data_IF_181608546692
#
_entry.id   IF_181608546692
#
_cell.length_a   1.000
_cell.length_b   1.000
_cell.length_c   1.000
_cell.angle_alpha   90.00
_cell.angle_beta   90.00
_cell.angle_gamma   90.00
#
_symmetry.space_group_name_H-M   'P 1'
#
loop_
_entity.id
_entity.type
_entity.pdbx_description
1 polymer ?
#
# COMPACT_ATOMS: atom_id res chain seq x y z
N UNK A 1 14.15 -9.01 -20.46
CA UNK A 1 13.08 -9.16 -21.34
C UNK A 1 12.98 -7.41 -21.66
N UNK A 2 12.82 -6.37 -21.19
CA UNK A 2 12.46 -4.99 -21.33
C UNK A 2 14.13 -4.58 -21.80
N UNK A 3 15.29 -4.44 -21.23
CA UNK A 3 16.32 -4.33 -21.43
C UNK A 3 17.09 -4.92 -22.63
N UNK A 4 16.86 -6.53 -23.30
CA UNK A 4 16.59 -7.05 -24.36
C UNK A 4 16.08 -6.94 -25.43
N UNK A 5 15.36 -5.96 -25.48
CA UNK A 5 14.15 -5.40 -25.91
C UNK A 5 13.10 -6.25 -27.34
N UNK A 6 12.93 -7.63 -26.00
CA UNK A 6 12.14 -8.53 -26.34
C UNK A 6 10.45 -7.86 -26.59
N UNK A 7 9.81 -8.33 -27.32
CA UNK A 7 8.34 -8.00 -27.78
C UNK A 7 7.48 -7.86 -26.80
N UNK A 8 6.91 -6.99 -26.13
CA UNK A 8 5.88 -7.03 -24.76
C UNK A 8 5.08 -6.41 -25.43
N UNK A 9 3.71 -6.02 -25.53
CA UNK A 9 2.72 -5.38 -25.92
C UNK A 9 2.52 -4.49 -25.04
N UNK A 10 1.88 -4.96 -23.87
CA UNK A 10 1.14 -5.06 -22.43
C UNK A 10 2.12 -5.21 -21.11
N UNK A 11 2.23 -4.11 -20.76
CA UNK A 11 2.88 -4.22 -19.07
C UNK A 11 2.49 -3.57 -18.34
N UNK A 12 1.78 -4.31 -17.00
CA UNK A 12 1.73 -4.18 -15.34
C UNK A 12 3.02 -3.76 -14.96
N UNK A 13 3.21 -2.39 -14.43
CA UNK A 13 4.32 -1.93 -13.09
C UNK A 13 4.37 -2.83 -11.69
N UNK A 14 4.27 -3.65 -12.07
CA UNK A 14 3.88 -4.30 -10.45
C UNK A 14 5.39 -5.15 -10.47
N UNK A 15 5.63 -4.49 -8.83
CA UNK A 15 6.76 -4.90 -9.02
C UNK A 15 8.33 -4.75 -9.46
N UNK A 16 7.73 -3.32 -10.51
CA UNK A 16 8.76 -2.70 -11.50
C UNK A 16 8.38 -1.36 -11.11
N UNK A 17 9.72 -0.56 -10.92
CA UNK A 17 9.15 0.93 -10.38
C UNK A 17 8.78 1.88 -11.88
N UNK A 18 7.67 2.42 -11.69
CA UNK A 18 7.40 3.43 -13.06
C UNK A 18 8.04 3.70 -13.37
N UNK A 19 8.57 5.05 -12.69
CA UNK A 19 9.47 5.67 -12.73
C UNK A 19 10.77 4.99 -13.51
N UNK A 20 11.67 3.81 -12.63
CA UNK A 20 12.66 3.44 -13.57
C UNK A 20 12.12 2.92 -14.81
N UNK A 21 10.92 2.67 -15.23
CA UNK A 21 10.59 2.24 -16.78
C UNK A 21 10.83 3.81 -17.43
N UNK A 22 10.45 4.74 -16.86
CA UNK A 22 10.33 5.87 -17.99
C UNK A 22 12.21 6.41 -17.81
N UNK A 23 12.79 6.59 -16.74
CA UNK A 23 14.11 6.81 -17.05
C UNK A 23 14.99 6.39 -17.83
N UNK A 24 14.93 4.90 -17.89
CA UNK A 24 15.40 3.50 -18.96
C UNK A 24 14.81 3.66 -20.25
N UNK A 25 13.75 4.43 -20.26
CA UNK A 25 12.88 4.31 -21.71
C UNK A 25 12.83 3.36 -22.28
N UNK A 26 12.13 2.72 -21.92
CA UNK A 26 11.30 1.29 -21.94
C UNK A 26 9.60 1.12 -21.82
N UNK A 27 9.05 2.73 -21.28
CA UNK A 27 7.47 3.24 -21.72
C UNK A 27 7.76 3.74 -22.93
N UNK A 28 5.96 3.57 -23.70
CA UNK A 28 5.70 4.41 -25.24
C UNK A 28 4.63 5.90 -24.48
N UNK A 29 4.67 7.04 -24.51
CA UNK A 29 3.85 7.53 -24.75
C UNK A 29 2.80 7.49 -25.29
N UNK A 30 1.51 7.20 -24.27
CA UNK A 30 0.45 6.47 -24.59
C UNK A 30 -0.88 7.46 -25.47
N UNK A 31 0.01 8.68 -25.57
CA UNK A 31 -0.96 10.31 -25.92
C UNK A 31 -0.08 10.29 -27.32
N UNK A 32 0.84 9.78 -27.59
CA UNK A 32 1.56 9.42 -29.07
C UNK A 32 0.90 9.44 -30.16
N UNK A 33 0.63 10.05 -30.87
CA UNK A 33 -0.10 9.68 -32.32
C UNK A 33 -1.65 9.28 -32.28
N UNK A 34 -2.33 10.04 -31.20
CA UNK A 34 -3.45 10.10 -30.82
C UNK A 34 -3.86 8.58 -30.53
N UNK A 35 -2.90 7.85 -29.88
CA UNK A 35 -2.97 6.48 -29.26
C UNK A 35 -4.52 5.95 -28.21
N UNK A 36 -4.10 6.87 -27.16
CA UNK A 36 -5.43 6.68 -26.26
C UNK A 36 -6.42 7.01 -26.66
N UNK A 37 -6.80 8.41 -27.32
CA UNK A 37 -7.73 9.15 -27.72
C UNK A 37 -8.61 8.33 -28.66
N UNK A 38 -8.08 7.71 -29.59
CA UNK A 38 -8.87 7.13 -30.63
C UNK A 38 -8.81 5.37 -30.08
N UNK A 39 -7.96 4.48 -29.43
CA UNK A 39 -8.26 2.75 -29.29
C UNK A 39 -8.09 2.65 -27.76
N UNK A 40 -8.78 3.81 -27.03
CA UNK A 40 -8.78 3.58 -25.49
C UNK A 40 -9.77 4.79 -24.90
N UNK A 41 -10.81 5.19 -26.13
CA UNK A 41 -11.69 6.30 -25.31
C UNK A 41 -12.37 6.02 -24.23
N UNK A 42 -12.51 4.90 -23.49
CA UNK A 42 -13.84 4.93 -22.94
C UNK A 42 -12.36 4.63 -21.03
N UNK A 43 -11.28 4.98 -21.56
CA UNK A 43 -10.52 4.27 -20.30
C UNK A 43 -11.07 5.85 -19.29
N UNK A 44 -11.11 6.99 -19.86
CA UNK A 44 -11.01 7.91 -19.25
C UNK A 44 -12.25 8.18 -17.97
N UNK A 45 -13.39 7.81 -18.89
CA UNK A 45 -14.49 7.46 -17.90
C UNK A 45 -14.75 6.71 -16.68
N UNK A 46 -14.06 5.32 -16.77
CA UNK A 46 -13.57 4.07 -16.44
C UNK A 46 -12.62 4.56 -14.74
N UNK A 47 -11.53 5.08 -15.48
CA UNK A 47 -10.94 5.51 -14.04
C UNK A 47 -10.73 6.91 -13.58
N UNK A 48 -11.69 8.09 -14.15
CA UNK A 48 -11.42 9.25 -13.77
C UNK A 48 -10.03 10.05 -14.45
N UNK A 49 -10.34 11.40 -15.29
CA UNK A 49 -9.27 12.07 -15.69
C UNK A 49 -8.22 12.49 -14.88
N UNK A 50 -8.37 12.97 -13.67
CA UNK A 50 -7.45 13.40 -12.79
C UNK A 50 -6.64 12.24 -12.03
N UNK A 51 -7.29 10.79 -12.09
CA UNK A 51 -6.38 9.98 -12.18
C UNK A 51 -5.02 9.46 -13.00
N UNK A 52 -5.45 9.69 -14.26
CA UNK A 52 -5.20 9.73 -15.80
C UNK A 52 -3.67 10.87 -15.45
N UNK A 53 -3.84 11.96 -15.32
CA UNK A 53 -3.23 12.94 -14.95
C UNK A 53 -2.15 12.87 -13.77
N UNK A 54 -2.72 12.00 -13.08
CA UNK A 54 -1.69 11.39 -11.71
C UNK A 54 -0.59 10.55 -12.16
N UNK A 55 -0.49 9.90 -13.12
CA UNK A 55 0.67 9.00 -14.20
C UNK A 55 1.32 10.05 -14.92
N UNK A 56 0.83 11.38 -15.02
CA UNK A 56 1.52 11.63 -16.11
C UNK A 56 3.16 12.13 -15.19
N UNK A 57 4.35 11.53 -16.15
CA UNK A 57 5.55 12.43 -15.42
C UNK A 57 6.17 13.43 -16.79
N UNK A 58 6.33 15.00 -16.00
CA UNK A 58 7.00 15.82 -17.27
C UNK A 58 5.90 16.06 -18.40
N UNK A 59 4.72 16.03 -17.73
CA UNK A 59 3.42 16.33 -18.59
C UNK A 59 2.76 15.13 -19.71
N UNK A 60 3.89 14.05 -19.90
CA UNK A 60 4.20 12.34 -20.76
C UNK A 60 2.71 11.43 -19.76
N UNK A 61 2.04 11.07 -20.49
CA UNK A 61 1.34 10.24 -19.98
C UNK A 61 2.19 8.72 -20.90
N UNK A 62 2.96 7.73 -19.13
CA UNK A 62 3.36 6.51 -20.21
C UNK A 62 2.68 5.26 -19.18
N UNK A 63 1.75 5.46 -18.46
CA UNK A 63 0.95 4.40 -18.13
C UNK A 63 -0.83 4.94 -17.48
N UNK A 64 -1.30 4.20 -17.44
CA UNK A 64 -2.64 4.00 -17.13
C UNK A 64 -3.00 3.41 -15.69
N UNK A 65 -3.60 4.15 -14.90
CA UNK A 65 -4.28 3.60 -13.61
C UNK A 65 -4.76 2.56 -12.99
N UNK A 66 -4.74 1.57 -12.75
CA UNK A 66 -5.44 0.44 -11.96
C UNK A 66 -7.16 1.13 -11.05
N UNK A 67 -7.80 0.82 -11.59
CA UNK A 67 -9.33 1.41 -10.84
C UNK A 67 -9.65 0.31 -9.60
N UNK A 68 -9.14 0.57 -8.26
CA UNK A 68 -9.31 -0.40 -7.44
C UNK A 68 -9.26 0.67 -6.05
N UNK A 69 -8.74 -0.21 -5.13
CA UNK A 69 -8.77 0.73 -3.49
C UNK A 69 -7.07 1.55 -3.99
N UNK A 70 -6.90 2.52 -3.67
CA UNK A 70 -6.77 4.24 -4.28
C UNK A 70 -5.98 4.13 -2.68
N UNK A 71 -6.97 4.41 -1.67
CA UNK A 71 -6.55 4.62 -0.47
C UNK A 71 -6.58 3.84 0.39
N UNK A 72 -6.14 4.43 1.54
CA UNK A 72 -5.66 3.56 2.29
C UNK A 72 -5.55 4.17 3.84
N UNK A 73 -6.62 3.25 4.94
CA UNK A 73 -6.41 3.70 6.27
C UNK A 73 -5.29 3.53 6.56
N UNK A 74 -4.80 4.35 7.57
CA UNK A 74 -3.60 4.78 8.51
C UNK A 74 -3.51 4.21 9.72
N UNK A 75 -2.86 3.63 10.22
CA UNK A 75 -2.78 3.75 11.90
C UNK A 75 -4.01 2.47 12.53
N UNK A 76 -3.78 1.37 11.56
CA UNK A 76 -4.54 0.12 11.46
C UNK A 76 -3.44 -1.22 12.30
N UNK A 77 -4.64 -1.50 13.06
CA UNK A 77 -4.28 -2.57 14.00
C UNK A 77 -5.23 -3.45 14.43
N UNK A 78 -4.60 -5.02 13.33
CA UNK A 78 -6.15 -6.07 13.50
C UNK A 78 -5.47 -6.17 14.82
N UNK A 79 -6.81 -6.97 15.79
CA UNK A 79 -6.46 -7.96 16.64
C UNK A 79 -7.56 -8.56 16.18
N UNK A 80 -6.67 -10.05 17.20
CA UNK A 80 -7.75 -11.50 17.70
C UNK A 80 -9.09 -11.20 17.97
N UNK A 81 -10.00 -11.08 17.71
CA UNK A 81 -11.29 -10.76 18.79
C UNK A 81 -11.78 -11.80 19.63
N UNK A 82 -11.10 -12.88 19.78
CA UNK A 82 -11.29 -13.69 20.64
C UNK A 82 -10.35 -12.97 22.51
N UNK A 83 -9.62 -12.28 22.06
CA UNK A 83 -8.62 -11.53 23.33
C UNK A 83 -9.15 -10.27 23.42
N UNK A 84 -10.31 -9.40 22.86
CA UNK A 84 -10.86 -8.44 23.04
C UNK A 84 -11.88 -9.02 24.21
N UNK A 85 -12.79 -10.01 23.74
CA UNK A 85 -13.75 -10.36 24.51
C UNK A 85 -13.33 -10.80 25.59
N UNK A 86 -12.32 -11.46 25.68
CA UNK A 86 -11.43 -11.86 27.05
C UNK A 86 -11.30 -10.76 27.94
N UNK A 87 -10.65 -9.81 27.71
CA UNK A 87 -10.87 -8.44 28.69
C UNK A 87 -11.93 -7.72 28.64
N UNK A 88 -13.24 -8.31 28.41
CA UNK A 88 -14.35 -7.41 28.01
C UNK A 88 -14.58 -6.34 27.08
N UNK A 89 -13.92 -5.72 26.32
CA UNK A 89 -13.92 -4.65 25.74
C UNK A 89 -14.95 -5.08 24.08
N UNK A 90 -16.19 -4.02 24.80
CA UNK A 90 -17.03 -3.97 23.78
C UNK A 90 -16.64 -2.88 22.58
N UNK A 91 -16.56 -3.98 21.78
CA UNK A 91 -15.87 -3.11 19.96
C UNK A 91 -17.31 -3.54 19.43
N UNK A 92 -17.76 -2.65 18.53
CA UNK A 92 -18.60 -2.71 17.97
C UNK A 92 -18.42 -3.51 16.37
N UNK A 93 -18.41 -4.92 17.01
CA UNK A 93 -17.48 -5.85 16.03
C UNK A 93 -18.57 -6.17 14.42
N UNK A 94 -19.55 -5.57 14.32
CA UNK A 94 -20.42 -5.41 13.62
C UNK A 94 -20.09 -4.34 12.14
N UNK A 95 -19.30 -3.38 12.88
CA UNK A 95 -18.45 -2.14 12.16
C UNK A 95 -16.43 -2.91 11.33
N UNK A 96 -17.15 -2.97 10.27
CA UNK A 96 -15.37 -3.28 9.41
C UNK A 96 -14.19 -2.74 10.07
N UNK A 97 -14.56 -1.60 10.31
CA UNK A 97 -13.31 -1.08 10.92
C UNK A 97 -13.52 0.16 12.06
N UNK A 98 -13.19 -0.59 13.34
CA UNK A 98 -13.31 0.48 14.37
C UNK A 98 -12.69 1.77 14.88
N UNK A 99 -13.16 2.97 14.66
CA UNK A 99 -12.18 4.29 14.64
C UNK A 99 -12.29 4.61 15.98
N UNK A 100 -11.25 4.66 16.47
CA UNK A 100 -10.45 5.07 18.03
C UNK A 100 -9.34 5.73 18.22
N UNK A 101 -9.07 6.76 19.07
CA UNK A 101 -7.92 7.23 19.57
C UNK A 101 -6.31 6.10 20.03
N UNK A 102 -5.53 6.99 19.29
CA UNK A 102 -4.18 6.24 19.82
C UNK A 102 -4.25 5.70 21.51
N UNK A 103 -4.63 6.99 22.29
CA UNK A 103 -4.37 6.26 23.59
C UNK A 103 -5.42 5.46 23.94
N UNK A 104 -6.38 5.12 23.61
CA UNK A 104 -7.62 3.92 23.66
C UNK A 104 -6.90 2.70 23.02
N UNK A 105 -6.38 2.85 22.02
CA UNK A 105 -5.14 1.51 21.61
C UNK A 105 -4.32 0.80 22.38
N UNK A 106 -3.63 1.77 22.89
CA UNK A 106 -2.57 1.79 23.94
C UNK A 106 -3.08 1.03 25.28
N UNK A 107 -3.90 1.28 25.49
CA UNK A 107 -4.87 1.07 26.73
C UNK A 107 -5.34 -0.39 26.76
N UNK A 108 -5.96 -0.89 25.38
CA UNK A 108 -6.19 -2.12 25.03
C UNK A 108 -5.41 -3.00 25.09
N UNK A 109 -3.98 -2.45 24.54
CA UNK A 109 -2.80 -3.46 24.87
C UNK A 109 -2.27 -3.60 25.73
N UNK A 110 -2.17 -2.60 27.57
CA UNK A 110 -2.11 -2.20 28.34
C UNK A 110 -3.31 -3.57 28.89
N UNK A 111 -4.51 -3.63 28.60
CA UNK A 111 -5.38 -4.80 29.49
C UNK A 111 -4.68 -6.19 28.97
N UNK A 112 -4.86 -6.49 27.28
CA UNK A 112 -4.52 -7.21 26.92
C UNK A 112 -3.34 -7.94 27.60
N UNK A 113 -1.84 -7.23 28.07
CA UNK A 113 -0.82 -8.05 28.45
C UNK A 113 -0.94 -8.22 30.21
N UNK A 114 -2.12 -7.46 30.52
CA UNK A 114 -1.89 -8.06 32.11
C UNK A 114 -3.01 -9.25 31.90
N UNK A 115 -3.80 -9.58 31.19
CA UNK A 115 -4.99 -10.22 30.97
C UNK A 115 -3.86 -11.49 30.24
N UNK A 116 -3.32 -11.63 29.45
CA UNK A 116 -2.43 -12.20 28.95
C UNK A 116 -1.09 -12.36 28.69
N UNK A 117 -0.34 -12.62 29.91
CA UNK A 117 1.58 -12.00 30.27
C UNK A 117 2.42 -12.99 29.23
N UNK A 118 1.84 -14.22 29.05
CA UNK A 118 2.27 -14.94 28.48
C UNK A 118 2.89 -14.93 27.03
N UNK A 119 1.89 -13.89 26.46
CA UNK A 119 1.90 -13.89 24.89
C UNK A 119 2.03 -12.53 24.50
N UNK A 120 2.89 -12.78 23.27
CA UNK A 120 3.09 -11.07 22.54
C UNK A 120 1.71 -10.38 21.98
N UNK A 121 1.68 -9.16 22.87
CA UNK A 121 0.91 -8.45 22.24
C UNK A 121 0.62 -7.67 21.25
N UNK A 122 2.03 -7.00 20.46
CA UNK A 122 2.18 -6.49 19.34
C UNK A 122 3.40 -6.89 18.61
N UNK A 123 3.09 -7.14 17.05
CA UNK A 123 4.76 -7.45 16.39
C UNK A 123 4.61 -6.71 15.36
N UNK A 124 5.45 -5.21 15.60
CA UNK A 124 5.64 -4.66 13.95
C UNK A 124 6.72 -5.03 13.19
N UNK A 125 6.48 -4.95 11.89
CA UNK A 125 7.05 -5.26 10.70
C UNK A 125 8.30 -4.18 10.23
N UNK A 126 8.69 -4.60 9.12
CA UNK A 126 9.34 -3.01 8.65
C UNK A 126 8.34 -1.98 7.83
N UNK A 127 7.19 -2.31 7.71
CA UNK A 127 5.63 -1.90 7.29
C UNK A 127 5.44 -0.90 8.15
N UNK A 128 5.31 -1.24 9.80
CA UNK A 128 4.98 -0.83 10.32
C UNK A 128 4.53 1.10 10.93
N UNK A 129 5.99 1.34 10.82
CA UNK A 129 6.07 2.91 10.77
C UNK A 129 5.16 3.54 9.69
N UNK A 130 5.44 3.14 8.52
CA UNK A 130 4.48 3.98 7.32
C UNK A 130 3.04 3.89 7.41
N UNK A 131 2.54 2.54 7.55
CA UNK A 131 1.23 2.67 8.17
C UNK A 131 0.80 3.29 9.11
N UNK A 132 1.78 3.44 10.60
CA UNK A 132 1.31 4.33 11.63
C UNK A 132 1.35 5.66 11.37
N UNK A 133 1.69 5.90 10.44
CA UNK A 133 2.09 7.26 9.93
C UNK A 133 1.00 8.41 9.11
N UNK A 134 0.85 9.52 9.33
CA UNK A 134 0.30 10.79 8.48
C UNK A 134 1.75 11.36 7.31
N UNK A 135 2.20 10.37 6.87
CA UNK A 135 3.75 11.19 6.32
C UNK A 135 3.51 10.40 4.30
N UNK A 136 3.57 11.28 3.96
CA UNK A 136 3.81 11.20 2.41
C UNK A 136 5.21 11.21 1.91
N UNK A 137 5.76 10.15 1.33
CA UNK A 137 7.20 9.58 1.17
C UNK A 137 7.64 9.79 -0.09
N UNK A 138 7.10 11.05 -0.78
CA UNK A 138 7.39 11.25 -1.90
C UNK A 138 8.28 10.50 -3.30
N UNK A 139 7.57 9.21 -3.63
CA UNK A 139 8.46 8.50 -4.28
C UNK A 139 8.66 6.84 -3.57
N UNK A 140 8.57 7.18 -2.47
CA UNK A 140 8.27 5.16 -1.84
C UNK A 140 10.07 4.80 -0.91
N UNK A 141 10.07 5.66 -0.96
CA UNK A 141 11.23 6.36 -0.04
C UNK A 141 11.19 7.24 1.51
N UNK A 142 11.71 6.90 2.80
CA UNK A 142 11.51 8.09 3.75
C UNK A 142 12.36 9.02 3.83
N UNK A 143 13.35 8.92 2.62
CA UNK A 143 14.15 10.41 2.86
C UNK A 143 14.48 11.59 2.17
N UNK A 144 13.74 12.54 3.07
CA UNK A 144 12.65 13.29 2.38
C UNK A 144 11.39 13.13 2.32
N UNK A 145 10.44 13.39 3.34
CA UNK A 145 8.95 13.30 3.58
C UNK A 145 8.03 14.65 3.38
N UNK A 146 7.00 14.58 3.07
CA UNK A 146 5.90 15.32 3.78
C UNK A 146 4.76 15.14 4.55
N UNK A 147 4.74 15.56 5.72
CA UNK A 147 4.28 15.46 7.25
C UNK A 147 2.67 16.22 6.72
N UNK A 148 1.68 15.72 7.78
CA UNK A 148 0.08 15.72 8.14
C UNK A 148 -0.26 15.54 6.54
N UNK A 149 -0.30 14.12 5.83
CA UNK A 149 -0.76 13.81 4.79
C UNK A 149 -0.71 14.38 3.30
N UNK A 150 0.55 15.12 3.40
CA UNK A 150 1.20 15.81 2.42
C UNK A 150 0.61 17.07 2.19
N UNK A 151 -0.47 17.98 3.66
CA UNK A 151 -1.12 18.95 3.26
C UNK A 151 -0.33 20.10 3.27
N UNK A 152 0.83 20.07 3.71
CA UNK A 152 2.24 20.98 3.55
C UNK A 152 3.26 20.33 2.79
N UNK A 153 3.54 21.20 1.75
CA UNK A 153 4.65 20.99 0.83
C UNK A 153 6.00 21.38 1.10
N UNK A 154 6.39 21.31 2.17
CA UNK A 154 7.72 21.47 2.95
C UNK A 154 7.83 20.08 3.08
N UNK A 155 9.38 19.38 2.31
CA UNK A 155 9.94 18.54 2.79
C UNK A 155 10.87 18.41 3.72
N UNK A 156 10.53 17.51 4.63
CA UNK A 156 11.79 17.50 5.67
C UNK A 156 12.41 16.36 5.86
N UNK A 157 13.44 16.22 7.06
CA UNK A 157 14.04 14.98 7.27
C UNK A 157 12.75 14.34 8.44
N UNK A 158 12.35 13.23 8.11
CA UNK A 158 11.66 12.62 8.69
C UNK A 158 12.20 12.48 10.06
N UNK A 159 13.44 11.39 10.45
CA UNK A 159 14.44 11.38 11.43
C UNK A 159 14.48 12.39 12.50
N UNK A 160 14.21 13.69 12.20
CA UNK A 160 14.40 14.92 13.27
C UNK A 160 12.72 14.94 13.24
N UNK A 161 11.35 14.78 12.79
CA UNK A 161 10.28 14.93 12.97
C UNK A 161 9.68 14.56 14.69
N UNK A 162 8.94 15.11 14.90
CA UNK A 162 8.29 14.97 16.63
C UNK A 162 8.01 13.31 16.21
N UNK A 163 6.48 13.52 15.30
CA UNK A 163 6.03 12.24 14.81
C UNK A 163 7.14 11.25 14.35
N UNK A 164 8.39 10.60 13.95
CA UNK A 164 9.15 10.19 14.13
C UNK A 164 9.59 9.69 15.73
N UNK A 165 9.98 10.73 15.82
CA UNK A 165 10.54 10.42 17.95
C UNK A 165 9.52 9.64 18.25
N UNK A 166 8.56 10.37 18.57
CA UNK A 166 6.88 9.95 18.87
C UNK A 166 6.64 8.16 18.72
N UNK A 167 6.50 7.93 17.50
CA UNK A 167 6.85 6.82 16.72
C UNK A 167 7.55 5.54 17.75
N UNK A 168 8.99 5.88 17.91
CA UNK A 168 10.20 5.27 18.27
C UNK A 168 9.91 5.10 19.67
N UNK A 169 9.87 6.24 20.44
CA UNK A 169 9.38 6.50 22.03
C UNK A 169 8.48 4.99 21.93
N UNK A 170 7.25 5.48 21.27
CA UNK A 170 6.14 4.26 21.80
C UNK A 170 6.38 3.19 21.35
N UNK A 171 7.07 2.79 20.48
CA UNK A 171 7.73 0.96 20.43
C UNK A 171 8.77 1.05 21.60
N UNK A 172 9.57 1.93 21.65
CA UNK A 172 10.43 1.17 22.90
C UNK A 172 9.38 1.01 24.31
N UNK A 173 8.33 1.92 24.47
CA UNK A 173 7.57 1.38 25.16
C UNK A 173 7.31 0.37 25.79
N UNK A 174 6.84 -0.29 24.33
CA UNK A 174 5.74 -1.60 24.32
C UNK A 174 7.22 -2.71 24.49
N UNK A 175 7.96 -2.57 23.97
CA UNK A 175 9.48 -3.13 24.19
C UNK A 175 9.59 -3.32 26.08
N UNK A 176 9.88 -2.56 26.37
CA UNK A 176 9.98 -2.51 28.02
C UNK A 176 9.29 -2.64 28.51
N UNK A 177 7.65 -2.59 28.07
CA UNK A 177 6.82 -3.37 28.71
C UNK A 177 6.77 -4.67 28.02
N UNK A 178 7.44 -5.46 27.67
CA UNK A 178 7.09 -6.46 27.20
C UNK A 178 6.08 -7.20 26.15
N UNK A 179 5.46 -6.06 25.74
CA UNK A 179 4.42 -6.18 24.70
C UNK A 179 5.00 -6.78 23.45
N UNK A 180 6.03 -6.52 23.20
CA UNK A 180 7.17 -7.28 21.97
C UNK A 180 8.16 -8.39 22.55
N UNK A 181 7.86 -9.35 21.33
CA UNK A 181 8.71 -10.50 21.40
C UNK A 181 9.99 -10.54 21.99
N UNK A 182 10.90 -10.65 23.09
CA UNK A 182 12.42 -10.56 22.47
C UNK A 182 13.34 -10.69 21.07
N UNK A 183 12.49 -11.67 20.84
CA UNK A 183 12.67 -12.47 19.36
C UNK A 183 12.32 -11.69 18.41
N UNK A 184 11.66 -10.93 18.11
CA UNK A 184 10.49 -9.83 17.16
C UNK A 184 11.79 -9.40 15.86
N UNK A 185 13.18 -9.32 16.23
CA UNK A 185 13.65 -8.39 15.26
C UNK A 185 14.93 -9.72 14.79
N UNK A 186 14.53 -10.74 14.77
CA UNK A 186 15.59 -11.81 14.48
C UNK A 186 14.25 -13.19 13.68
N UNK A 187 12.59 -13.47 14.44
CA UNK A 187 11.87 -14.23 14.04
C UNK A 187 11.34 -13.72 12.72
N UNK A 188 11.28 -14.27 11.46
CA UNK A 188 10.67 -14.27 10.31
C UNK A 188 9.63 -15.05 10.36
N UNK A 189 8.82 -15.66 11.00
CA UNK A 189 7.66 -16.47 10.78
C UNK A 189 6.77 -15.01 10.21
N UNK A 190 5.63 -15.59 9.53
CA UNK A 190 4.78 -14.31 9.13
C UNK A 190 3.72 -14.32 10.54
N UNK A 191 2.96 -12.68 10.36
CA UNK A 191 2.62 -12.48 11.55
C UNK A 191 1.05 -13.41 11.44
N UNK A 192 0.32 -13.33 10.55
CA UNK A 192 -0.27 -14.20 10.12
C UNK A 192 -0.40 -15.55 10.71
N UNK A 193 0.59 -16.68 10.62
CA UNK A 193 0.98 -17.71 11.06
C UNK A 193 1.20 -17.83 12.56
N UNK A 194 1.73 -16.23 13.19
CA UNK A 194 1.77 -16.26 14.92
C UNK A 194 0.29 -16.18 15.39
N UNK A 195 -0.32 -14.91 14.76
CA UNK A 195 -1.46 -15.23 15.06
C UNK A 195 -2.42 -16.76 15.15
N UNK A 196 -2.19 -17.17 14.02
CA UNK A 196 -3.02 -18.26 14.12
C UNK A 196 -2.69 -19.41 15.09
N UNK A 197 -1.62 -19.17 15.13
CA UNK A 197 -0.72 -20.18 16.53
C UNK A 197 -1.35 -19.96 17.87
N UNK A 198 -1.33 -18.30 17.96
CA UNK A 198 -2.34 -18.13 18.81
C UNK A 198 -0.98 -17.48 20.07
N UNK A 199 -0.17 -17.22 19.52
CA UNK A 199 1.10 -16.72 20.03
C UNK A 199 1.20 -15.18 20.46
N UNK A 200 0.52 -14.74 19.16
CA UNK A 200 0.18 -13.43 18.76
C UNK A 200 -0.26 -12.68 18.79
N UNK A 201 -1.14 -11.59 19.74
CA UNK A 201 -2.44 -11.18 19.14
C UNK A 201 -3.21 -9.83 18.33
N UNK A 202 -1.58 -8.99 18.06
CA UNK A 202 -2.07 -7.88 16.91
C UNK A 202 -0.83 -7.37 16.08
N UNK A 203 -1.09 -7.00 14.99
CA UNK A 203 0.13 -6.51 14.42
C UNK A 203 -0.94 -6.00 13.18
N UNK A 204 0.36 -4.83 12.68
CA UNK A 204 -0.18 -3.48 11.43
C UNK A 204 -1.18 -4.37 10.46
N UNK A 205 -1.75 -3.30 10.07
CA UNK A 205 -2.68 -3.61 8.33
C UNK A 205 -3.00 -2.75 7.94
N UNK A 206 -3.10 -2.45 6.74
CA UNK A 206 -3.96 -1.42 6.29
C UNK A 206 -5.30 -1.44 6.16
N UNK A 207 -5.95 -0.40 6.52
CA UNK A 207 -7.64 0.02 6.50
C UNK A 207 -8.03 0.29 5.16
N UNK A 208 -9.08 -0.67 4.79
CA UNK A 208 -9.85 -0.48 3.91
C UNK A 208 -11.21 -1.38 3.90
N UNK A 209 -12.15 -1.27 2.96
CA UNK A 209 -13.31 -2.47 3.11
C UNK A 209 -12.64 -3.30 2.37
N UNK A 210 -13.89 -4.74 3.28
CA UNK A 210 -13.33 -5.66 3.36
C UNK A 210 -11.93 -6.50 3.91
N UNK A 211 -11.34 -5.29 4.66
CA UNK A 211 -10.10 -5.75 5.42
C UNK A 211 -10.09 -6.71 6.31
N UNK A 212 -10.93 -7.08 7.27
CA UNK A 212 -11.75 -7.50 8.17
C UNK A 212 -11.80 -8.96 7.79
N UNK A 213 -12.61 -8.99 6.87
CA UNK A 213 -12.70 -10.75 5.75
C UNK A 213 -11.13 -11.44 5.54
N UNK A 214 -10.42 -10.45 4.90
CA UNK A 214 -9.06 -10.36 4.59
C UNK A 214 -8.37 -11.28 5.69
N UNK A 215 -8.21 -10.23 6.64
CA UNK A 215 -7.38 -10.54 7.91
C UNK A 215 -7.67 -11.68 8.65
N UNK A 216 -9.37 -11.95 9.12
CA UNK A 216 -9.51 -13.38 9.19
C UNK A 216 -9.30 -14.86 8.45
N UNK A 217 -9.43 -14.27 7.59
CA UNK A 217 -9.12 -15.71 6.50
C UNK A 217 -6.95 -15.84 6.35
N UNK A 218 -6.33 -15.08 6.27
CA UNK A 218 -4.73 -14.92 6.86
C UNK A 218 -5.24 -15.58 8.07
N UNK A 219 -5.54 -15.18 8.66
CA UNK A 219 -5.11 -15.49 10.45
C UNK A 219 -5.86 -17.09 11.03
N UNK A 220 -6.99 -17.00 10.06
CA UNK A 220 -7.63 -18.52 10.49
C UNK A 220 -8.53 -17.90 11.79
N UNK A 221 -8.95 -16.97 12.30
CA UNK A 221 -9.20 -16.36 13.87
C UNK A 221 -10.29 -15.35 13.03
N UNK A 222 -11.13 -14.78 13.92
CA UNK A 222 -11.78 -13.83 13.84
C UNK A 222 -11.02 -12.66 14.46
N UNK A 223 -10.85 -11.50 13.39
CA UNK A 223 -10.19 -10.19 13.62
C UNK A 223 -10.64 -8.88 13.39
N UNK A 224 -10.91 -8.35 14.76
CA UNK A 224 -11.12 -7.08 14.80
C UNK A 224 -10.34 -5.70 14.41
N UNK A 225 -10.61 -4.84 13.32
CA UNK A 225 -9.74 -3.67 12.94
C UNK A 225 -9.66 -2.61 13.50
N UNK A 226 -8.81 -2.32 14.27
CA UNK A 226 -8.82 -0.47 14.86
C UNK A 226 -8.32 0.05 13.57
N UNK A 227 -8.70 1.44 13.57
CA UNK A 227 -8.06 2.65 13.10
C UNK A 227 -7.56 4.20 13.92
N UNK A 228 -6.29 4.30 14.15
CA UNK A 228 -6.56 5.73 14.59
C UNK A 228 -5.71 6.93 13.93
N UNK A 229 -5.50 6.80 11.77
CA UNK A 229 -5.93 7.81 11.69
C UNK A 229 -6.57 7.43 10.65
N UNK A 230 -6.73 9.08 10.11
CA UNK A 230 -7.56 8.95 8.76
C UNK A 230 -7.14 8.44 7.05
N UNK A 231 -8.04 8.34 6.65
CA UNK A 231 -7.84 7.25 5.15
C UNK A 231 -7.19 8.13 4.27
N UNK A 232 -5.99 7.82 3.40
CA UNK A 232 -5.16 8.58 2.99
C UNK A 232 -4.72 8.25 1.33
N UNK A 233 -4.96 9.02 0.46
CA UNK A 233 -3.68 8.99 -1.25
C UNK A 233 -2.89 9.59 -0.92
N UNK A 234 -1.44 8.86 -0.89
CA UNK A 234 -0.32 9.34 -1.13
C UNK A 234 0.04 10.07 -2.23
N UNK A 235 0.84 10.68 -2.71
CA UNK A 235 1.33 11.56 -3.89
C UNK A 235 1.84 9.97 -5.31
N UNK A 236 2.15 9.22 -4.58
CA UNK A 236 2.51 8.06 -5.14
C UNK A 236 1.15 7.36 -5.59
N UNK A 237 0.29 6.69 -4.95
CA UNK A 237 -0.91 6.10 -4.69
C UNK A 237 -1.51 5.47 -5.98
N UNK A 238 -2.00 6.71 -6.72
CA UNK A 238 -2.59 6.68 -8.10
C UNK A 238 -1.52 5.61 -9.29
N UNK A 239 0.09 6.18 -8.88
CA UNK A 239 0.11 5.72 -10.38
C UNK A 239 1.68 4.87 -9.51
N UNK A 240 1.13 4.13 -9.04
CA UNK A 240 1.93 3.09 -7.65
C UNK A 240 2.11 1.78 -8.81
N UNK A 241 1.29 1.24 -9.79
CA UNK A 241 1.03 0.19 -10.29
C UNK A 241 0.59 0.34 -11.85
N UNK A 242 1.39 1.14 -12.56
CA UNK A 242 0.37 1.37 -13.80
C UNK A 242 0.41 0.62 -14.98
N UNK A 243 -0.48 0.37 -15.33
CA UNK A 243 -0.68 -0.73 -16.76
C UNK A 243 -0.02 1.01 -17.74
N UNK A 244 1.02 -0.28 -18.51
CA UNK A 244 1.95 0.62 -19.86
C UNK A 244 1.94 -0.43 -21.06
N UNK A 245 2.19 0.64 -22.42
CA UNK A 245 2.78 -0.55 -23.71
C UNK A 245 4.12 0.38 -23.47
N UNK A 246 5.04 -0.98 -23.55
CA UNK A 246 6.63 -0.97 -23.89
C UNK A 246 6.75 -0.40 -24.97
N UNK A 247 7.80 0.47 -25.23
CA UNK A 247 8.62 1.01 -26.67
C UNK A 247 8.85 -0.52 -27.70
N UNK A 248 8.69 -1.53 -26.99
CA UNK A 248 9.53 -2.28 -28.03
C UNK A 248 8.12 -3.75 -28.27
N UNK A 249 6.61 -3.03 -27.60
CA UNK A 249 5.52 -3.36 -28.30
C UNK A 249 5.43 -2.94 -29.76
N UNK A 250 4.40 -4.20 -30.59
CA UNK A 250 5.03 -4.16 -32.13
C UNK A 250 3.22 -4.26 -32.74
N UNK A 251 2.28 -3.97 -31.72
CA UNK A 251 0.96 -4.17 -31.76
C UNK A 251 0.16 -2.79 -30.62
N UNK A 252 0.94 -1.76 -30.66
CA UNK A 252 0.44 -1.04 -29.75
C UNK A 252 -0.78 -0.65 -29.61
N UNK A 253 -1.84 -0.66 -31.02
CA UNK A 253 -3.10 0.05 -31.17
C UNK A 253 -3.76 -1.51 -30.41
N UNK A 254 -3.35 -2.76 -30.92
CA UNK A 254 -4.28 -3.44 -30.46
C UNK A 254 -4.29 -4.06 -28.98
N UNK A 255 -2.95 -3.33 -28.11
CA UNK A 255 -2.90 -3.32 -26.91
C UNK A 255 -3.29 -2.40 -26.41
N UNK A 256 -4.15 -1.17 -26.91
CA UNK A 256 -4.54 -0.06 -26.51
C UNK A 256 -6.05 -0.75 -26.61
N UNK A 257 -6.83 -1.18 -27.40
CA UNK A 257 -7.91 -1.64 -27.47
C UNK A 257 -8.08 -2.75 -26.55
N UNK A 258 -7.19 -3.59 -26.56
CA UNK A 258 -7.25 -4.80 -25.08
C UNK A 258 -7.06 -4.12 -23.68
N UNK A 259 -6.44 -2.82 -23.47
CA UNK A 259 -6.12 -1.83 -21.92
C UNK A 259 -7.96 -1.70 -21.98
N UNK A 260 -8.74 -0.64 -23.37
CA UNK A 260 -10.09 -0.15 -23.14
C UNK A 260 -10.92 -1.61 -22.60
N UNK A 261 -10.70 -2.37 -23.15
CA UNK A 261 -11.73 -3.41 -22.94
C UNK A 261 -11.53 -3.94 -21.46
N UNK A 262 -10.41 -3.77 -20.79
CA UNK A 262 -9.88 -4.27 -19.71
C UNK A 262 -10.66 -3.61 -18.83
N UNK A 263 -10.63 -1.95 -19.00
CA UNK A 263 -11.15 -1.16 -18.38
C UNK A 263 -12.68 -1.01 -18.04
N UNK A 264 -13.40 -1.61 -19.17
CA UNK A 264 -14.87 -1.06 -19.11
C UNK A 264 -15.59 -2.53 -19.49
N UNK A 265 -15.06 -3.69 -20.04
CA UNK A 265 -15.85 -4.85 -19.92
C UNK A 265 -15.66 -5.68 -18.90
N UNK A 266 -16.72 -6.39 -18.49
CA UNK A 266 -16.99 -6.89 -16.60
C UNK A 266 -16.66 -8.94 -16.90
N UNK A 267 -16.97 -8.76 -18.08
CA UNK A 267 -16.38 -10.96 -18.90
C UNK A 267 -15.05 -10.65 -18.80
N UNK A 268 -14.33 -9.49 -19.37
CA UNK A 268 -12.83 -9.93 -19.33
C UNK A 268 -11.85 -9.54 -18.07
N UNK A 269 -12.54 -8.41 -17.05
CA UNK A 269 -12.23 -8.26 -15.93
C UNK A 269 -12.50 -9.45 -15.13
N UNK A 270 -13.57 -10.10 -14.87
CA UNK A 270 -13.66 -11.06 -14.43
C UNK A 270 -12.88 -12.51 -15.10
N UNK A 271 -12.78 -12.37 -16.01
CA UNK A 271 -12.12 -13.75 -16.84
C UNK A 271 -10.48 -13.51 -16.34
N UNK A 272 -10.02 -12.19 -16.03
CA UNK A 272 -8.47 -12.25 -15.87
C UNK A 272 -8.62 -12.12 -14.61
N UNK A 273 -9.32 -11.60 -13.65
CA UNK A 273 -9.59 -12.05 -11.84
C UNK A 273 -9.36 -13.28 -11.55
N UNK A 274 -10.96 -13.89 -11.68
CA UNK A 274 -11.34 -14.82 -11.74
C UNK A 274 -11.28 -16.26 -12.44
N UNK A 275 -10.79 -16.20 -13.40
CA UNK A 275 -10.61 -17.13 -14.18
C UNK A 275 -11.95 -17.39 -15.38
N UNK A 276 -11.94 -19.04 -15.87
CA UNK A 276 -13.04 -19.33 -16.38
C UNK A 276 -14.66 -19.74 -15.12
N UNK A 277 -15.53 -19.17 -15.70
CA UNK A 277 -16.63 -19.13 -14.68
C UNK A 277 -16.92 -21.00 -15.09
N UNK A 278 -17.32 -21.76 -13.92
CA UNK A 278 -17.70 -23.24 -13.98
C UNK A 278 -16.45 -23.92 -14.27
N UNK A 279 -14.98 -23.50 -14.23
CA UNK A 279 -14.19 -24.17 -14.08
C UNK A 279 -13.53 -23.75 -12.64
N UNK A 280 -12.88 -21.81 -12.71
CA UNK A 280 -12.18 -21.78 -11.64
C UNK A 280 -13.33 -21.27 -10.67
N UNK A 281 -13.96 -20.59 -10.66
CA UNK A 281 -15.09 -19.92 -10.49
C UNK A 281 -16.55 -20.35 -10.45
N UNK A 282 -17.52 -19.82 -9.93
CA UNK A 282 -19.09 -20.19 -10.08
C UNK A 282 -19.74 -18.72 -9.45
N UNK A 283 -20.78 -18.61 -9.75
CA UNK A 283 -21.43 -17.36 -8.97
C UNK A 283 -22.59 -18.26 -7.87
N UNK A 284 -22.43 -17.98 -6.67
CA UNK A 284 -23.18 -18.37 -5.55
C UNK A 284 -24.89 -18.14 -5.48
N UNK A 285 -25.74 -18.32 -4.73
CA UNK A 285 -27.31 -18.42 -4.90
C UNK A 285 -27.23 -16.70 -3.99
N UNK A 286 -25.84 -16.32 -3.72
CA UNK A 286 -26.17 -15.35 -2.72
C UNK A 286 -25.67 -13.91 -3.63
N UNK A 287 -25.09 -14.23 -5.02
CA UNK A 287 -24.62 -13.36 -6.19
C UNK A 287 -22.97 -12.80 -6.34
N UNK A 288 -22.36 -13.73 -5.19
CA UNK A 288 -20.99 -13.53 -5.05
C UNK A 288 -20.12 -15.03 -5.71
N UNK A 289 -18.97 -14.52 -6.26
CA UNK A 289 -18.20 -15.72 -6.90
C UNK A 289 -17.56 -16.08 -5.88
N UNK A 290 -17.78 -17.73 -5.73
CA UNK A 290 -17.08 -18.63 -5.11
C UNK A 290 -16.00 -19.74 -5.55
N UNK A 291 -15.21 -20.37 -5.41
CA UNK A 291 -14.75 -21.69 -6.07
C UNK A 291 -16.14 -22.69 -6.83
N UNK A 292 -15.50 -23.14 -8.26
CA UNK A 292 -16.34 -23.71 -8.20
C UNK A 292 -16.51 -25.09 -7.61
N UNK A 293 -17.41 -26.39 -8.53
CA UNK A 293 -17.72 -27.35 -7.86
C UNK A 293 -16.16 -28.10 -7.81
N UNK A 294 -15.86 -28.53 -6.69
CA UNK A 294 -14.61 -29.55 -6.58
C UNK A 294 -12.98 -28.62 -6.63
N UNK A 295 -13.88 -26.98 -6.72
CA UNK A 295 -12.29 -26.83 -6.39
C UNK A 295 -12.12 -25.84 -5.33
N UNK A 296 -11.07 -25.25 -5.01
CA UNK A 296 -10.38 -25.01 -3.78
C UNK A 296 -9.20 -24.10 -4.14
N UNK A 297 -8.83 -23.39 -3.20
CA UNK A 297 -7.34 -22.27 -2.68
C UNK A 297 -6.31 -23.49 -3.50
N UNK A 298 -6.22 -24.73 -3.42
CA UNK A 298 -5.20 -25.39 -3.71
C UNK A 298 -5.20 -26.46 -5.29
N UNK A 299 -6.13 -25.85 -5.76
CA UNK A 299 -6.04 -27.12 -6.90
C UNK A 299 -7.04 -25.94 -7.80
N UNK A 300 -7.47 -25.02 -7.49
CA UNK A 300 -8.37 -24.08 -8.74
C UNK A 300 -7.46 -23.87 -10.17
N UNK A 301 -5.70 -23.65 -9.74
CA UNK A 301 -5.08 -23.55 -10.83
C UNK A 301 -5.22 -21.83 -11.57
N UNK A 302 -6.13 -21.27 -10.68
CA UNK A 302 -6.15 -19.82 -11.05
C UNK A 302 -5.93 -19.03 -10.20
N UNK A 303 -4.88 -17.77 -9.64
CA UNK A 303 -5.02 -17.08 -8.36
C UNK A 303 -5.88 -16.23 -8.37
N UNK A 304 -6.43 -16.33 -7.14
CA UNK A 304 -8.22 -15.42 -7.36
C UNK A 304 -7.34 -14.46 -6.31
N UNK A 305 -6.39 -14.29 -5.80
CA UNK A 305 -6.10 -12.99 -4.87
C UNK A 305 -5.43 -11.88 -5.41
N UNK A 306 -5.19 -11.99 -7.01
CA UNK A 306 -4.63 -10.91 -7.80
C UNK A 306 -5.78 -9.46 -8.55
N UNK A 307 -6.52 -9.49 -8.18
CA UNK A 307 -7.81 -8.87 -8.78
C UNK A 307 -7.04 -7.14 -8.94
N UNK A 308 -6.47 -6.77 -7.84
CA UNK A 308 -5.87 -5.66 -7.30
C UNK A 308 -5.18 -5.11 -8.51
N UNK A 309 -4.47 -5.77 -8.84
CA UNK A 309 -3.84 -5.38 -9.94
C UNK A 309 -4.41 -5.36 -11.10
N UNK A 310 -5.24 -5.73 -11.60
CA UNK A 310 -6.10 -5.59 -12.55
C UNK A 310 -6.80 -4.20 -13.28
N UNK A 311 -6.93 -4.05 -14.30
CA UNK A 311 -7.10 -2.74 -14.89
C UNK A 311 -8.20 -1.80 -14.28
N UNK A 312 -9.35 -2.74 -13.95
CA UNK A 312 -10.28 -2.60 -13.09
C UNK A 312 -10.95 -3.46 -12.37
N UNK A 313 -10.77 -3.69 -10.90
CA UNK A 313 -11.31 -4.51 -10.37
C UNK A 313 -12.31 -4.17 -9.95
N UNK A 314 -13.22 -2.73 -9.92
CA UNK A 314 -14.57 -2.81 -10.09
C UNK A 314 -15.30 -3.39 -10.62
N UNK A 315 -15.09 -3.84 -11.85
CA UNK A 315 -16.27 -4.38 -13.04
C UNK A 315 -15.96 -6.20 -12.07
N UNK A 316 -15.57 -6.53 -11.51
CA UNK A 316 -15.23 -7.64 -11.02
C UNK A 316 -16.39 -8.38 -9.86
N UNK A 317 -17.00 -9.74 -9.96
CA UNK A 317 -17.80 -9.78 -8.96
C UNK A 317 -17.31 -10.02 -7.78
N UNK A 318 -17.92 -9.76 -6.70
CA UNK A 318 -17.17 -9.65 -5.02
C UNK A 318 -17.20 -11.16 -4.65
N UNK A 319 -15.96 -11.11 -4.35
CA UNK A 319 -15.82 -12.70 -3.61
C UNK A 319 -16.47 -13.08 -1.90
N UNK A 320 -17.03 -14.13 -2.00
CA UNK A 320 -17.39 -15.26 -0.94
C UNK A 320 -17.24 -14.44 0.58
N UNK A 321 -17.24 -14.12 1.35
CA UNK A 321 -16.94 -13.67 2.78
C UNK A 321 -16.82 -12.20 2.81
N UNK A 322 -17.32 -11.47 1.56
CA UNK A 322 -16.82 -9.62 1.45
C UNK A 322 -18.75 -9.36 1.64
N UNK A 323 -18.91 -8.26 1.65
CA UNK A 323 -20.21 -7.48 1.44
C UNK A 323 -20.57 -7.41 -0.23
N UNK A 324 -21.98 -8.05 -0.17
CA UNK A 324 -21.86 -7.81 -1.97
C UNK A 324 -22.01 -6.20 -2.06
N UNK A 325 -22.22 -5.20 -1.54
CA UNK A 325 -21.72 -3.88 -2.19
C UNK A 325 -20.07 -3.35 -1.55
N UNK A 326 -19.02 -4.70 -1.60
CA UNK A 326 -17.87 -3.59 -1.67
C UNK A 326 -17.30 -3.03 -2.55
N UNK A 327 -17.71 -3.15 -3.71
CA UNK A 327 -16.89 -2.35 -5.09
C UNK A 327 -17.93 -0.44 -4.78
N UNK A 328 -18.93 -0.24 -4.01
CA UNK A 328 -19.37 0.93 -3.54
C UNK A 328 -19.26 1.84 -2.57
N UNK A 329 -18.51 0.32 -1.81
CA UNK A 329 -17.78 1.32 -0.26
C UNK A 329 -16.66 1.37 -0.67
N UNK A 330 -15.92 1.18 -1.78
CA UNK A 330 -14.63 1.20 -1.99
C UNK A 330 -14.15 2.52 -2.90
N UNK A 331 -15.06 2.76 -3.47
CA UNK A 331 -15.09 3.86 -4.10
C UNK A 331 -15.91 4.89 -3.42
N UNK A 332 -16.54 5.03 -2.44
CA UNK A 332 -17.03 5.79 -1.23
C UNK A 332 -15.68 6.25 -0.75
N UNK A 333 -14.69 5.12 -0.29
CA UNK A 333 -13.62 5.01 0.34
C UNK A 333 -12.30 6.26 -0.16
N UNK A 334 -12.48 5.72 -1.33
CA UNK A 334 -11.14 6.37 -2.18
C UNK A 334 -11.87 7.89 -2.34
N UNK A 335 -12.90 8.16 -2.73
CA UNK A 335 -13.83 9.40 -2.97
C UNK A 335 -13.27 10.60 -1.48
N UNK A 336 -13.49 9.54 -0.22
CA UNK A 336 -13.49 10.83 0.87
C UNK A 336 -12.07 10.40 1.60
N UNK A 337 -11.36 9.78 1.47
CA UNK A 337 -9.93 9.88 1.95
C UNK A 337 -9.36 11.28 1.60
N UNK A 338 -8.16 11.82 2.34
CA UNK A 338 -7.47 12.88 2.44
C UNK A 338 -6.33 12.54 1.40
N UNK A 339 -6.55 13.37 0.31
CA UNK A 339 -5.34 13.72 -1.16
C UNK A 339 -4.13 14.24 -0.65
N UNK A 340 -3.25 13.92 -0.63
CA UNK A 340 -2.12 14.66 -0.71
C UNK A 340 -1.71 15.68 -1.88
N UNK A 341 -1.52 16.90 -1.51
CA UNK A 341 -1.24 18.30 -2.08
C UNK A 341 0.01 17.79 -3.58
N UNK A 342 0.77 16.63 -3.08
CA UNK A 342 1.45 16.45 -3.80
C UNK A 342 0.99 15.28 -4.95
N UNK A 343 -0.12 15.04 -4.79
CA UNK A 343 -0.63 13.63 -6.02
C UNK A 343 0.00 14.10 -7.34
N UNK A 344 0.24 12.63 -7.87
CA UNK A 344 0.71 13.11 -9.29
C UNK A 344 2.45 13.32 -9.11
N UNK A 345 2.91 13.76 -8.02
CA UNK A 345 4.15 14.14 -7.80
C UNK A 345 5.11 12.81 -8.06
N UNK A 346 6.17 12.78 -9.01
CA UNK A 346 7.65 11.52 -9.47
C UNK A 346 8.99 12.31 -8.83
N UNK A 347 9.28 11.14 -7.93
CA UNK A 347 10.53 11.64 -7.43
C UNK A 347 11.74 10.91 -8.88
N UNK A 348 12.66 11.85 -9.52
CA UNK A 348 13.51 11.11 -10.36
C UNK A 348 14.89 11.33 -9.16
N UNK A 349 15.42 9.59 -8.63
CA UNK A 349 16.60 9.27 -8.29
C UNK A 349 17.78 9.60 -8.79
N UNK A 350 17.77 9.90 -9.94
CA UNK A 350 19.09 10.08 -11.03
C UNK A 350 20.45 10.57 -10.46
N UNK A 351 19.88 11.87 -10.09
CA UNK A 351 20.99 12.55 -9.53
C UNK A 351 21.57 12.13 -8.58
N UNK A 352 20.71 11.67 -7.47
CA UNK A 352 21.09 10.86 -5.56
C UNK A 352 21.49 9.61 -6.18
N UNK A 353 21.31 8.74 -6.80
CA UNK A 353 21.38 7.55 -6.95
C UNK A 353 22.15 6.60 -5.99
N UNK A 354 23.38 6.89 -6.14
CA UNK A 354 24.25 7.12 -4.83
C UNK A 354 24.05 7.28 -3.55
N UNK A 355 24.10 8.40 -3.70
CA UNK A 355 23.48 8.99 -2.18
C UNK A 355 22.37 8.10 -1.64
N UNK A 356 21.20 7.76 -2.60
CA UNK A 356 20.04 7.03 -2.08
C UNK A 356 20.63 5.92 -1.52
N UNK A 357 21.37 4.70 -2.47
CA UNK A 357 21.73 3.73 -1.73
C UNK A 357 22.46 3.64 -0.76
N UNK A 358 23.22 4.70 -0.54
CA UNK A 358 24.16 4.82 0.92
C UNK A 358 23.63 4.80 2.24
N UNK A 359 22.06 5.62 1.67
CA UNK A 359 21.52 5.96 2.71
C UNK A 359 20.48 4.79 3.33
N UNK A 360 20.11 4.40 1.99
CA UNK A 360 19.65 3.18 2.14
C UNK A 360 20.32 1.72 2.79
N UNK A 361 21.28 1.66 2.70
CA UNK A 361 21.84 0.95 3.98
C UNK A 361 22.42 1.31 5.01
N UNK A 362 22.35 2.11 5.57
CA UNK A 362 22.48 2.79 6.68
C UNK A 362 21.09 2.50 7.50
N UNK A 363 19.69 2.80 6.83
CA UNK A 363 19.10 2.27 7.30
C UNK A 363 18.68 1.30 7.76
N UNK A 364 18.97 0.62 6.91
CA UNK A 364 18.49 -0.95 7.07
C UNK A 364 19.11 -1.82 8.10
N UNK A 365 20.43 -0.91 8.47
CA UNK A 365 21.28 -1.42 9.38
C UNK A 365 20.44 -1.18 10.60
N UNK A 366 20.02 -0.38 10.80
CA UNK A 366 19.49 0.52 12.00
C UNK A 366 17.57 0.19 12.14
N UNK A 367 16.99 0.54 11.02
CA UNK A 367 15.63 0.15 11.10
C UNK A 367 14.71 -0.76 12.21
N UNK A 368 15.05 -1.91 12.12
CA UNK A 368 14.69 -2.77 12.74
C UNK A 368 14.93 -2.65 14.60
N UNK A 369 16.45 -2.28 14.77
CA UNK A 369 16.71 -2.05 16.19
C UNK A 369 15.81 -0.79 16.87
N UNK A 370 15.52 0.59 15.84
CA UNK A 370 15.36 2.00 16.35
C UNK A 370 13.18 1.59 16.20
N UNK A 371 12.82 1.19 15.25
CA UNK A 371 11.44 1.37 14.79
C UNK A 371 10.80 -0.26 15.55
N UNK A 372 11.62 -0.98 16.39
CA UNK A 372 11.07 -2.05 17.01
C UNK A 372 11.33 -1.64 18.67
N UNK A 373 11.84 -0.59 19.29
CA UNK A 373 12.04 -0.29 19.87
C UNK A 373 13.20 -1.19 21.05
N UNK A 374 13.99 -1.26 20.17
CA UNK A 374 15.05 -2.31 20.95
C UNK A 374 15.99 -1.84 21.83
N UNK A 375 16.28 -0.33 21.04
CA UNK A 375 17.22 0.86 21.45
C UNK A 375 16.57 1.76 22.13
N UNK A 376 17.05 2.80 22.90
CA UNK A 376 16.89 3.98 23.12
C UNK A 376 16.56 5.13 22.29
N UNK A 377 15.27 5.36 22.10
CA UNK A 377 15.05 5.70 20.45
C UNK A 377 15.74 7.25 20.65
N UNK A 378 16.50 7.67 21.74
CA UNK A 378 17.05 9.41 21.79
C UNK A 378 18.51 9.35 20.87
N UNK A 379 19.03 8.24 21.55
CA UNK A 379 20.93 7.54 20.84
C UNK A 379 20.37 7.07 19.58
N UNK A 380 19.16 6.00 19.65
CA UNK A 380 19.20 5.25 18.43
C UNK A 380 19.34 6.22 17.00
N UNK A 381 18.18 6.98 16.99
CA UNK A 381 17.83 8.04 16.24
C UNK A 381 18.43 8.62 15.80
N UNK A 382 19.25 9.49 16.64
CA UNK A 382 20.95 10.68 16.63
C UNK A 382 21.66 9.61 15.78
N UNK A 383 22.14 8.38 15.96
CA UNK A 383 23.21 7.91 15.38
C UNK A 383 22.83 7.37 14.15
N UNK A 384 21.48 6.89 13.91
CA UNK A 384 21.58 6.29 12.99
C UNK A 384 21.17 7.64 11.49
N UNK A 385 20.66 8.77 12.13
CA UNK A 385 20.59 10.46 11.65
C UNK A 385 21.79 11.14 10.90
N UNK A 386 22.40 10.81 11.74
CA UNK A 386 23.92 11.31 11.78
C UNK A 386 24.87 10.51 11.02
N UNK A 387 25.08 9.03 10.66
CA UNK A 387 25.34 8.34 9.53
C UNK A 387 24.57 8.41 8.08
N UNK A 388 23.24 8.74 8.23
CA UNK A 388 22.45 8.69 6.83
C UNK A 388 22.47 10.49 6.59
N UNK A 389 23.00 11.31 7.44
CA UNK A 389 23.21 12.78 6.66
C UNK A 389 24.94 12.76 6.45
N UNK A 390 25.52 11.37 7.06
CA UNK A 390 27.14 11.64 6.21
C UNK A 390 27.00 11.35 5.22
N UNK A 391 25.92 9.79 5.00
CA UNK A 391 25.75 9.23 3.39
C UNK A 391 25.40 9.75 2.74
N UNK A 392 24.70 11.04 2.29
CA UNK A 392 24.14 12.25 2.00
C UNK A 392 22.46 12.13 1.86
N UNK A 393 22.03 12.45 3.05
CA UNK A 393 20.55 12.41 3.35
C UNK A 393 19.92 13.68 2.91
N UNK A 394 21.20 14.40 3.09
CA UNK A 394 20.58 16.08 2.98
C UNK A 394 20.49 16.48 1.56
N UNK A 395 21.26 15.77 0.90
CA UNK A 395 21.61 15.78 -0.75
C UNK A 395 19.93 15.39 -1.27
N UNK A 396 19.91 14.07 -0.60
CA UNK A 396 18.56 13.78 -1.27
C UNK A 396 17.06 14.37 -0.94
N UNK A 397 17.16 14.91 0.16
CA UNK A 397 16.34 16.18 0.83
C UNK A 397 16.42 17.13 -0.26
N UNK A 398 17.45 17.71 -0.30
CA UNK A 398 17.54 18.68 -1.30
C UNK A 398 16.81 18.68 -2.62
N UNK A 399 16.92 17.89 -3.09
CA UNK A 399 16.91 17.27 -4.61
C UNK A 399 15.14 16.95 -4.83
N UNK A 400 14.74 16.32 -3.77
CA UNK A 400 12.99 16.54 -3.88
C UNK A 400 12.30 17.93 -3.49
N UNK A 401 12.76 18.37 -2.77
CA UNK A 401 12.81 20.29 -2.55
C UNK A 401 12.38 20.59 -4.06
N UNK A 402 13.82 20.54 -4.66
CA UNK A 402 13.86 20.96 -5.89
C UNK A 402 13.11 20.73 -6.88
N UNK A 403 13.22 19.18 -7.60
CA UNK A 403 11.79 18.64 -7.95
C UNK A 403 10.37 18.63 -7.36
N UNK A 404 9.84 19.05 -6.21
CA UNK A 404 8.37 19.09 -5.84
C UNK A 404 8.18 20.72 -6.39
N UNK A 405 9.33 21.84 -5.71
CA UNK A 405 9.10 23.30 -6.27
C UNK A 405 8.68 23.15 -7.65
N UNK A 406 9.65 22.67 -8.83
CA UNK A 406 9.32 22.46 -10.11
C UNK A 406 8.13 21.88 -10.38
N UNK A 407 7.44 20.83 -10.15
CA UNK A 407 6.32 20.14 -10.25
C UNK A 407 5.39 21.16 -10.41
N UNK A 408 5.16 22.18 -9.05
CA UNK A 408 4.17 23.08 -8.61
C UNK A 408 4.17 24.03 -9.46
N UNK A 409 5.50 24.50 -9.94
CA UNK A 409 5.41 25.79 -11.18
C UNK A 409 4.58 25.04 -12.50
N UNK A 410 4.97 23.82 -12.88
CA UNK A 410 4.00 23.57 -13.98
C UNK A 410 3.28 23.02 -14.25
N UNK A 411 2.50 22.87 -12.56
CA UNK A 411 1.03 22.33 -12.27
C UNK A 411 -0.11 23.50 -11.76
N UNK A 412 1.03 25.11 -11.64
CA UNK A 412 0.02 25.94 -11.78
C UNK A 412 -1.19 26.36 -12.39
#
# INVERSE_FOLDING_TARGET
ALSANEEIDVLACVGFPYATGIQQGYLSDLEENDLLATYGPDIAEAVGQDNIDACRVNGVLYGLPSNRDIAQGRGCAAIATEYLDGIGYEANTDDEIVKIGLDELNDIYAQLHEKYPDKEVYRPTTGSMSQFSNVDSLGGNVFGVLLDYGQNLDVVNLFESDFYKDYCARLYDYNQKGYISADASTDTTAVGELVKAGTLMSYTTGGKPGIKAQETTLTGRDMTIFQTLDDYISSTSVASMPWTIPISAQHKEAAMKFLNECYTNADIANLLAWGIEGTHYKIGDDGLATYADGVDASNSGWNHSMGWMMPNQFLTHVWEGNDPDLWTEMKEFNTNAKVSKASGFSFDSTNVANELTAVQNVYNEYQTSVEYGFVDPETGIAEMNDKMMTAGLQKIIDEKKAQLAAWQEANK
#
